data_IF_308868856337
#
_entry.id   IF_308868856337
#
_cell.length_a   1.000
_cell.length_b   1.000
_cell.length_c   1.000
_cell.angle_alpha   90.00
_cell.angle_beta   90.00
_cell.angle_gamma   90.00
#
_symmetry.space_group_name_H-M   'P 1'
#
loop_
_entity.id
_entity.type
_entity.pdbx_description
1 polymer ?
#
# COMPACT_ATOMS: atom_id res chain seq x y z
N UNK A 1 8.30 22.98 -10.46
CA UNK A 1 6.84 22.94 -11.31
C UNK A 1 6.76 21.41 -10.89
N UNK A 2 7.31 20.52 -11.64
CA UNK A 2 7.56 18.89 -11.54
C UNK A 2 7.35 18.50 -9.29
N UNK A 3 8.80 19.21 -9.09
CA UNK A 3 8.59 19.23 -7.00
C UNK A 3 6.93 19.58 -6.67
N UNK A 4 6.88 20.50 -6.99
CA UNK A 4 4.85 20.94 -6.87
C UNK A 4 4.34 20.01 -6.88
N UNK A 5 4.15 19.45 -8.35
CA UNK A 5 3.12 18.70 -8.37
C UNK A 5 3.16 17.01 -7.80
N UNK A 6 4.47 16.45 -7.71
CA UNK A 6 4.78 15.35 -7.12
C UNK A 6 4.34 15.38 -5.53
N UNK A 7 4.70 16.89 -4.67
CA UNK A 7 4.34 16.97 -3.53
C UNK A 7 2.76 17.30 -3.57
N UNK A 8 1.87 17.72 -4.30
CA UNK A 8 0.30 17.94 -4.25
C UNK A 8 -0.27 16.19 -4.39
N UNK A 9 0.34 15.78 -5.46
CA UNK A 9 0.41 14.21 -5.90
C UNK A 9 0.18 13.62 -4.24
N UNK A 10 1.52 13.40 -3.49
CA UNK A 10 1.57 12.36 -2.31
C UNK A 10 0.40 12.93 -1.68
N UNK A 11 -0.15 14.03 -1.28
CA UNK A 11 -0.94 14.62 -0.52
C UNK A 11 -2.22 13.64 -0.85
N UNK A 12 -2.41 14.39 -1.93
CA UNK A 12 -3.79 13.46 -2.59
C UNK A 12 -3.88 11.53 -2.70
N UNK A 13 -3.10 11.00 -2.65
CA UNK A 13 -2.94 9.65 -2.34
C UNK A 13 -2.97 9.12 -1.24
N UNK A 14 -2.37 10.44 0.10
CA UNK A 14 -2.29 10.00 1.51
C UNK A 14 -4.34 10.51 1.76
N UNK A 15 -4.49 11.19 1.33
CA UNK A 15 -5.88 12.09 1.27
C UNK A 15 -7.45 10.64 0.63
N UNK A 16 -6.65 10.31 -0.36
CA UNK A 16 -7.95 9.31 -0.77
C UNK A 16 -7.67 7.89 -0.01
N UNK A 17 -6.23 7.41 0.53
CA UNK A 17 -6.64 6.47 1.80
C UNK A 17 -7.56 7.01 3.05
N UNK A 18 -6.94 8.22 2.99
CA UNK A 18 -7.77 8.41 4.61
C UNK A 18 -9.43 8.38 4.43
N UNK A 19 -9.85 8.70 3.33
CA UNK A 19 -11.31 8.39 2.56
C UNK A 19 -11.44 6.98 2.89
N UNK A 20 -10.50 5.75 2.56
CA UNK A 20 -10.79 4.83 2.68
C UNK A 20 -10.73 3.85 4.09
N UNK A 21 -10.32 4.89 5.32
CA UNK A 21 -9.80 4.86 6.31
C UNK A 21 -8.88 3.91 6.61
N UNK A 22 -7.63 4.23 5.69
CA UNK A 22 -6.18 3.70 5.80
C UNK A 22 -5.54 4.85 5.75
N UNK A 23 -4.13 4.20 6.54
CA UNK A 23 -2.84 5.22 6.19
C UNK A 23 -2.07 4.72 5.22
N UNK A 24 -1.53 5.29 4.86
CA UNK A 24 -0.44 4.81 3.91
C UNK A 24 0.85 3.70 4.31
N UNK A 25 0.92 3.18 5.28
CA UNK A 25 1.87 2.09 5.84
C UNK A 25 0.68 1.00 5.87
N UNK A 26 -0.58 1.21 6.55
CA UNK A 26 -1.86 0.40 6.28
C UNK A 26 -2.16 0.02 4.79
N UNK A 27 -1.66 0.82 3.68
CA UNK A 27 -1.94 0.18 2.44
C UNK A 27 -0.93 -0.44 1.58
N UNK A 28 0.10 -0.13 2.13
CA UNK A 28 1.49 -0.71 2.03
C UNK A 28 1.24 -2.41 2.33
N UNK A 29 0.70 -2.83 3.45
CA UNK A 29 0.56 -3.85 4.07
C UNK A 29 -0.33 -4.86 2.95
N UNK A 30 -1.38 -4.33 2.88
CA UNK A 30 -2.62 -4.97 1.79
C UNK A 30 -1.83 -4.84 0.47
N UNK A 31 -1.07 -4.38 -0.11
CA UNK A 31 -0.37 -4.18 -1.57
C UNK A 31 0.87 -5.36 -1.27
N UNK A 32 1.31 -5.54 0.03
CA UNK A 32 2.56 -6.33 -0.39
C UNK A 32 1.44 -7.88 -0.11
N UNK A 33 0.49 -8.18 0.79
CA UNK A 33 -0.39 -9.38 0.93
C UNK A 33 -0.91 -9.67 -0.24
N UNK A 34 -1.56 -8.60 -1.36
CA UNK A 34 -2.07 -8.95 -2.71
C UNK A 34 -0.77 -9.85 -3.64
N UNK A 35 0.44 -8.92 -3.66
CA UNK A 35 1.17 -9.53 -4.54
C UNK A 35 1.85 -11.07 -3.95
N UNK A 36 1.61 -11.73 -2.78
CA UNK A 36 1.63 -12.81 -2.39
C UNK A 36 0.02 -13.43 -2.31
N UNK A 37 -0.67 -13.77 -3.13
CA UNK A 37 -1.90 -14.65 -3.12
C UNK A 37 -2.61 -14.19 -1.64
N UNK A 38 -2.54 -13.23 -0.99
CA UNK A 38 -2.96 -12.81 0.42
C UNK A 38 -2.72 -13.33 1.64
N UNK A 39 -1.48 -13.46 1.21
CA UNK A 39 -0.90 -14.61 2.67
C UNK A 39 0.31 -14.26 3.06
N UNK A 40 1.04 -14.34 3.95
CA UNK A 40 2.53 -13.97 4.28
C UNK A 40 2.70 -14.10 5.49
N UNK A 41 4.04 -14.66 5.88
CA UNK A 41 4.32 -14.51 7.34
C UNK A 41 4.23 -13.33 7.90
N UNK A 42 4.38 -12.87 9.36
CA UNK A 42 4.17 -11.09 9.48
C UNK A 42 5.89 -11.18 9.49
N UNK A 43 6.87 -12.10 10.10
CA UNK A 43 8.28 -11.54 9.74
C UNK A 43 8.69 -11.29 8.36
N UNK A 44 8.35 -12.20 7.41
CA UNK A 44 8.51 -11.76 5.93
C UNK A 44 8.01 -10.11 5.31
N UNK A 45 7.04 -9.44 6.07
CA UNK A 45 6.38 -8.10 5.53
C UNK A 45 7.14 -7.35 6.24
N UNK A 46 7.48 -7.68 7.14
CA UNK A 46 8.60 -6.24 8.24
C UNK A 46 9.50 -6.35 7.55
N UNK A 47 9.91 -7.19 6.81
CA UNK A 47 11.64 -7.88 6.07
C UNK A 47 11.49 -6.81 4.83
N UNK A 48 9.78 -6.85 3.94
CA UNK A 48 9.88 -6.16 2.81
C UNK A 48 9.76 -4.82 3.34
N UNK A 49 9.23 -4.19 4.28
CA UNK A 49 9.03 -2.90 4.42
C UNK A 49 9.93 -2.54 4.74
N UNK A 50 11.41 -2.93 5.58
CA UNK A 50 12.68 -2.63 6.55
C UNK A 50 12.27 -2.05 7.81
N UNK A 51 10.96 -2.89 8.16
CA UNK A 51 10.26 -2.63 9.68
C UNK A 51 10.75 -3.86 10.62
N UNK A 52 10.48 -3.09 11.71
CA UNK A 52 10.76 -4.02 12.87
C UNK A 52 9.60 -5.20 13.14
N UNK A 53 9.92 -6.44 13.75
CA UNK A 53 8.38 -7.30 13.69
C UNK A 53 7.36 -6.62 14.75
N UNK A 54 8.06 -5.91 15.80
CA UNK A 54 7.56 -5.21 16.97
C UNK A 54 6.50 -3.91 15.69
N UNK A 55 6.94 -3.34 15.15
CA UNK A 55 6.36 -2.47 14.85
C UNK A 55 5.13 -2.95 13.44
N UNK A 56 5.62 -3.91 13.03
CA UNK A 56 4.79 -4.38 11.84
C UNK A 56 3.41 -5.36 12.75
N UNK A 57 3.55 -5.94 13.79
CA UNK A 57 2.83 -6.47 14.61
C UNK A 57 1.85 -5.53 14.79
N UNK A 58 1.84 -4.45 15.11
CA UNK A 58 1.21 -3.04 15.07
C UNK A 58 0.13 -2.70 14.07
N UNK A 59 1.03 -2.57 13.28
CA UNK A 59 0.49 -2.25 11.79
C UNK A 59 -0.50 -3.41 11.81
N UNK A 60 -0.37 -4.78 11.99
CA UNK A 60 -0.98 -5.52 11.73
C UNK A 60 -2.52 -5.70 12.53
N UNK A 61 -2.53 -5.85 13.99
CA UNK A 61 -3.59 -5.55 14.71
C UNK A 61 -4.15 -4.24 14.45
N UNK A 62 -3.45 -3.30 13.92
CA UNK A 62 -4.49 -2.03 13.47
C UNK A 62 -5.83 -2.16 12.38
N UNK A 63 -5.00 -3.29 10.98
CA UNK A 63 -5.61 -3.55 9.92
C UNK A 63 -6.70 -4.44 10.62
N UNK A 64 -6.35 -5.70 11.55
CA UNK A 64 -7.34 -6.55 11.92
C UNK A 64 -8.64 -6.30 12.98
N UNK A 65 -8.61 -4.72 13.32
CA UNK A 65 -9.33 -4.07 14.75
C UNK A 65 -10.21 -3.41 13.76
N UNK A 66 -10.33 -3.19 12.17
CA UNK A 66 -11.00 -2.48 11.44
C UNK A 66 -12.30 -3.58 11.48
N UNK A 67 -13.11 -2.74 10.88
CA UNK A 67 -14.74 -3.80 11.30
C UNK A 67 -15.54 -3.46 9.81
N UNK A 68 -15.69 -4.84 9.47
CA UNK A 68 -15.08 -5.98 9.31
C UNK A 68 -13.86 -6.09 9.06
N UNK A 69 -13.14 -7.22 9.81
CA UNK A 69 -11.46 -6.89 9.57
C UNK A 69 -10.95 -7.08 8.19
N UNK A 70 -9.77 -6.36 8.21
CA UNK A 70 -9.01 -6.38 6.32
C UNK A 70 -7.91 -7.50 6.51
N UNK A 71 -7.40 -7.95 7.68
CA UNK A 71 -6.78 -8.84 7.87
C UNK A 71 -6.22 -9.84 8.75
N UNK A 72 -6.88 -11.12 9.30
CA UNK A 72 -6.56 -12.12 9.91
C UNK A 72 -5.59 -12.81 10.35
N UNK A 73 -5.11 -13.01 11.54
CA UNK A 73 -3.77 -13.46 12.14
C UNK A 73 -3.55 -14.86 12.01
N UNK A 74 -2.87 -15.83 11.77
CA UNK A 74 -3.36 -17.10 12.49
C UNK A 74 -1.57 -17.71 12.86
N UNK A 75 -1.55 -18.06 13.93
CA UNK A 75 -0.56 -18.81 14.69
C UNK A 75 -0.25 -20.03 14.20
N UNK A 76 1.09 -20.56 14.30
CA UNK A 76 1.12 -21.58 12.75
C UNK A 76 1.12 -22.91 13.94
N UNK A 77 0.02 -24.08 13.67
CA UNK A 77 0.10 -24.87 14.64
C UNK A 77 1.45 -25.74 15.35
N UNK A 78 2.54 -25.95 14.13
CA UNK A 78 3.60 -26.70 14.07
C UNK A 78 4.82 -25.78 14.59
N UNK A 79 4.84 -24.16 14.73
CA UNK A 79 5.34 -23.69 14.91
C UNK A 79 4.82 -21.89 15.69
N UNK A 80 4.64 -22.50 17.00
CA UNK A 80 3.56 -21.05 17.67
C UNK A 80 4.45 -19.69 17.65
N UNK A 81 5.63 -19.96 17.30
CA UNK A 81 6.43 -18.48 17.00
C UNK A 81 6.18 -18.19 15.48
N UNK A 82 5.72 -18.51 14.34
CA UNK A 82 4.99 -18.08 13.41
C UNK A 82 3.63 -17.78 13.19
N UNK A 83 3.71 -16.64 13.03
CA UNK A 83 2.26 -16.27 12.74
C UNK A 83 2.16 -15.69 11.48
N UNK A 84 1.39 -15.93 10.81
CA UNK A 84 0.53 -15.46 9.24
C UNK A 84 -0.11 -14.52 9.37
N UNK A 85 -0.35 -13.75 8.60
CA UNK A 85 -1.41 -12.61 8.25
C UNK A 85 -2.27 -13.18 7.03
N UNK A 86 -3.70 -13.07 6.95
CA UNK A 86 -4.24 -13.57 5.76
C UNK A 86 -4.83 -12.49 5.56
N UNK A 87 -5.40 -11.96 4.00
CA UNK A 87 -6.04 -11.21 3.68
C UNK A 87 -7.54 -11.48 3.38
N UNK A 88 -8.51 -10.76 4.26
CA UNK A 88 -9.99 -11.17 4.46
C UNK A 88 -10.72 -11.11 2.51
N UNK A 89 -11.94 -11.09 3.13
CA UNK A 89 -12.64 -10.84 1.81
C UNK A 89 -12.64 -9.03 1.66
N UNK A 90 -13.35 -8.89 3.01
CA UNK A 90 -13.40 -7.48 3.16
C UNK A 90 -11.69 -6.34 3.17
N UNK A 91 -10.33 -6.84 3.11
CA UNK A 91 -9.86 -6.71 3.07
C UNK A 91 -9.34 -6.61 1.28
N UNK A 92 -9.54 -7.34 0.72
CA UNK A 92 -9.58 -7.31 -0.69
C UNK A 92 -10.41 -6.63 -1.49
N UNK A 93 -11.65 -6.29 -0.98
CA UNK A 93 -12.56 -5.46 -1.29
C UNK A 93 -11.80 -3.86 -1.26
N UNK A 94 -12.13 -3.48 0.21
CA UNK A 94 -10.92 -2.39 0.27
C UNK A 94 -10.02 -2.44 -0.24
N UNK A 95 -8.65 -3.19 -0.45
CA UNK A 95 -7.44 -2.31 -1.30
C UNK A 95 -7.85 -2.50 -3.24
N UNK A 96 -9.26 -3.77 -3.66
CA UNK A 96 -9.33 -3.10 -4.73
C UNK A 96 -10.11 -1.66 -5.20
N UNK A 97 -10.91 -1.29 -4.12
CA UNK A 97 -11.71 -0.16 -4.31
C UNK A 97 -10.35 0.77 -3.94
N UNK A 98 -9.88 0.91 -2.85
CA UNK A 98 -8.53 1.89 -3.41
C UNK A 98 -7.75 1.79 -4.68
N UNK A 99 -7.32 1.30 -5.07
CA UNK A 99 -6.46 0.65 -5.90
C UNK A 99 -7.38 1.43 -7.78
N UNK A 100 -8.67 0.97 -7.90
CA UNK A 100 -8.88 1.82 -8.50
C UNK A 100 -9.49 3.08 -8.31
N UNK A 101 -9.75 3.50 -7.38
CA UNK A 101 -9.37 5.14 -6.90
C UNK A 101 -9.05 5.66 -7.72
N UNK A 102 -7.59 5.16 -7.28
CA UNK A 102 -6.05 5.72 -7.07
C UNK A 102 -5.87 5.97 -8.57
N UNK A 103 -6.05 4.47 -9.74
CA UNK A 103 -5.89 4.85 -11.03
C UNK A 103 -6.95 5.91 -11.51
N UNK A 104 -8.24 5.71 -10.95
CA UNK A 104 -9.02 7.11 -11.51
C UNK A 104 -8.67 8.57 -11.49
N UNK A 105 -7.85 8.70 -10.37
CA UNK A 105 -7.06 9.96 -9.86
C UNK A 105 -6.05 10.33 -10.92
N UNK A 106 -5.45 9.41 -11.27
CA UNK A 106 -4.31 9.08 -11.99
C UNK A 106 -4.80 9.54 -13.37
N UNK A 107 -5.49 9.34 -13.99
CA UNK A 107 -6.02 9.01 -15.22
C UNK A 107 -6.96 10.68 -15.41
N UNK A 108 -6.76 10.79 -14.33
CA UNK A 108 -7.57 12.73 -14.39
C UNK A 108 -6.32 13.54 -14.62
N UNK A 109 -5.14 13.42 -13.60
CA UNK A 109 -4.39 14.32 -13.92
C UNK A 109 -3.43 13.72 -15.29
N UNK A 110 -3.15 12.89 -15.71
CA UNK A 110 -2.59 12.38 -17.17
C UNK A 110 -3.34 13.11 -18.66
N UNK A 111 -5.01 13.02 -18.08
CA UNK A 111 -5.59 13.58 -19.17
C UNK A 111 -5.67 15.25 -18.99
N UNK A 112 -5.42 16.08 -18.00
CA UNK A 112 -4.83 17.14 -18.08
C UNK A 112 -3.40 18.04 -19.05
N UNK A 113 -2.98 16.68 -19.12
CA UNK A 113 -1.22 16.95 -19.65
C UNK A 113 -1.15 17.06 -21.01
N UNK A 114 -1.10 17.65 -22.12
CA UNK A 114 -0.89 17.47 -23.33
C UNK A 114 -0.26 16.09 -24.11
N UNK A 115 -0.86 15.66 -25.20
CA UNK A 115 -0.42 14.39 -25.70
C UNK A 115 1.17 13.74 -25.60
N UNK A 116 1.75 14.95 -26.02
CA UNK A 116 3.21 14.88 -26.55
C UNK A 116 4.55 14.91 -25.41
N UNK A 117 3.70 15.76 -23.82
CA UNK A 117 4.38 15.44 -22.80
C UNK A 117 4.15 14.31 -22.10
N UNK A 118 3.15 13.15 -22.39
CA UNK A 118 2.81 12.41 -21.30
C UNK A 118 3.72 11.36 -21.07
N UNK A 119 4.14 10.88 -21.96
CA UNK A 119 5.42 10.14 -21.92
C UNK A 119 6.46 9.95 -21.25
N UNK A 120 7.04 11.54 -21.45
CA UNK A 120 7.97 11.80 -20.75
C UNK A 120 7.78 11.74 -19.12
N UNK A 121 6.66 12.74 -18.75
CA UNK A 121 6.03 12.95 -17.31
C UNK A 121 5.93 11.60 -16.81
N UNK A 122 5.58 10.23 -17.72
CA UNK A 122 5.19 9.18 -17.14
C UNK A 122 6.47 8.73 -16.37
N UNK A 123 7.06 8.55 -17.84
CA UNK A 123 8.72 8.25 -16.78
C UNK A 123 9.13 8.87 -15.97
N UNK A 124 9.11 10.37 -15.55
CA UNK A 124 9.89 10.81 -14.70
C UNK A 124 9.24 10.45 -13.01
N UNK A 125 8.01 10.12 -13.70
CA UNK A 125 7.10 9.91 -12.54
C UNK A 125 7.32 8.28 -11.98
N UNK A 126 7.57 7.68 -13.19
CA UNK A 126 8.22 6.39 -12.64
C UNK A 126 9.07 6.02 -11.83
N UNK A 127 9.94 7.12 -12.22
CA UNK A 127 11.87 7.40 -11.93
C UNK A 127 11.61 7.22 -10.35
N UNK A 128 10.37 8.49 -10.65
CA UNK A 128 10.67 9.38 -9.13
C UNK A 128 9.58 8.24 -7.95
N UNK A 129 8.72 7.78 -8.11
CA UNK A 129 8.18 6.68 -7.48
C UNK A 129 8.91 5.26 -7.28
N UNK A 130 9.94 4.51 -7.91
CA UNK A 130 10.87 3.90 -7.65
C UNK A 130 11.81 4.62 -6.89
N UNK A 131 12.77 5.64 -6.93
CA UNK A 131 13.17 5.94 -5.69
C UNK A 131 12.84 6.14 -4.36
N UNK A 132 11.41 6.80 -4.14
CA UNK A 132 10.62 6.70 -3.20
C UNK A 132 10.13 4.87 -2.13
N UNK A 133 10.00 4.15 -3.46
CA UNK A 133 9.87 2.98 -2.71
C UNK A 133 11.26 2.47 -2.49
N UNK A 134 12.14 2.35 -2.99
CA UNK A 134 13.49 1.92 -2.60
C UNK A 134 13.94 2.83 -0.91
N UNK A 135 13.77 3.97 -1.23
CA UNK A 135 14.05 5.04 0.02
C UNK A 135 13.27 3.98 1.27
N UNK A 136 11.76 3.79 0.94
CA UNK A 136 11.11 3.05 2.02
C UNK A 136 11.28 1.80 2.68
N UNK A 137 11.82 0.94 1.46
CA UNK A 137 11.68 -0.20 1.38
C UNK A 137 13.64 -0.56 2.35
N UNK A 138 14.53 -0.03 2.15
CA UNK A 138 15.59 0.67 2.80
C UNK A 138 15.70 1.48 4.12
#
# INVERSE_FOLDING_TARGET
MLFAIVLDGEKRIAENLAAHGLTVPQFYVLKTLSEHEGRMGIGQIARAHGLTNATMTGLVKRLEAIDPPLIVRETNMVDRRAVYVTMTQAGWARFNAVQESLIDQLRSVIALIPEDERGRLLNDLSRYVGMIVSTMVT
#
